data_IF_954752258269
#
_entry.id   IF_954752258269
#
_cell.length_a   1.000
_cell.length_b   1.000
_cell.length_c   1.000
_cell.angle_alpha   90.00
_cell.angle_beta   90.00
_cell.angle_gamma   90.00
#
_symmetry.space_group_name_H-M   'P 1'
#
loop_
_entity.id
_entity.type
_entity.pdbx_description
1 polymer ?
#
# COMPACT_ATOMS: atom_id res chain seq x y z
N UNK A 1 2.41 17.57 -35.05
CA UNK A 1 2.50 16.59 -36.37
C UNK A 1 2.46 14.99 -35.91
N UNK A 2 2.95 14.61 -34.74
CA UNK A 2 3.37 13.32 -34.83
C UNK A 2 2.10 12.07 -34.86
N UNK A 3 1.64 12.92 -34.73
CA UNK A 3 -0.02 11.63 -33.72
C UNK A 3 -0.74 11.67 -35.14
N UNK A 4 -0.90 12.42 -36.17
CA UNK A 4 -1.79 12.59 -37.04
C UNK A 4 -1.28 11.89 -38.60
N UNK A 5 0.38 11.53 -38.12
CA UNK A 5 0.94 11.02 -39.21
C UNK A 5 0.66 9.29 -38.44
N UNK A 6 0.59 8.82 -37.70
CA UNK A 6 0.13 7.69 -37.32
C UNK A 6 -1.66 7.31 -37.30
N UNK A 7 -2.42 8.10 -37.83
CA UNK A 7 -3.96 7.86 -38.13
C UNK A 7 -3.78 7.53 -39.76
N UNK A 8 -2.77 7.69 -40.42
CA UNK A 8 -2.95 7.43 -41.72
C UNK A 8 -2.60 5.79 -41.93
N UNK A 9 -3.89 5.24 -42.14
CA UNK A 9 -3.56 3.57 -42.25
C UNK A 9 -3.91 3.50 -43.83
N UNK A 10 -4.72 4.37 -44.56
CA UNK A 10 -4.83 4.36 -46.07
C UNK A 10 -3.85 5.18 -47.35
N UNK A 11 -2.51 5.21 -47.11
CA UNK A 11 -1.99 5.89 -48.27
C UNK A 11 -2.64 6.87 -49.15
N UNK A 12 -3.95 6.31 -50.00
CA UNK A 12 -4.00 6.25 -51.42
C UNK A 12 -5.14 7.48 -50.70
N UNK A 13 -5.91 7.69 -49.75
CA UNK A 13 -6.95 8.32 -48.62
C UNK A 13 -6.51 8.69 -47.33
N UNK A 14 -5.39 9.79 -47.13
CA UNK A 14 -4.90 10.13 -46.06
C UNK A 14 -5.94 11.45 -45.34
N UNK A 15 -6.12 11.88 -45.76
CA UNK A 15 -7.63 12.94 -44.90
C UNK A 15 -8.58 12.12 -44.34
N UNK A 16 -9.10 11.21 -45.19
CA UNK A 16 -10.28 10.63 -44.92
C UNK A 16 -10.36 9.32 -43.85
N UNK A 17 -8.70 8.53 -43.95
CA UNK A 17 -7.75 8.01 -42.78
C UNK A 17 -7.77 8.37 -41.53
N UNK A 18 -7.45 9.60 -41.53
CA UNK A 18 -7.02 10.74 -40.43
C UNK A 18 -8.55 11.11 -39.92
N UNK A 19 -9.40 11.26 -40.52
CA UNK A 19 -10.72 11.46 -39.66
C UNK A 19 -11.49 10.62 -39.24
N UNK A 20 -11.50 9.60 -39.94
CA UNK A 20 -12.13 7.96 -39.17
C UNK A 20 -11.65 7.71 -38.06
N UNK A 21 -10.03 7.77 -38.07
CA UNK A 21 -9.47 7.44 -36.76
C UNK A 21 -10.00 8.50 -35.54
N UNK A 22 -9.49 9.70 -35.93
CA UNK A 22 -10.12 10.73 -35.24
C UNK A 22 -12.04 10.47 -34.69
N UNK A 23 -12.52 10.43 -34.85
CA UNK A 23 -14.06 9.81 -34.50
C UNK A 23 -14.46 8.43 -33.84
N UNK A 24 -12.99 7.73 -34.41
CA UNK A 24 -13.35 6.49 -33.30
C UNK A 24 -12.53 6.55 -31.98
N UNK A 25 -11.44 7.67 -32.07
CA UNK A 25 -10.38 8.00 -30.49
C UNK A 25 -11.94 8.98 -30.03
N UNK A 26 -12.25 9.98 -30.53
CA UNK A 26 -13.64 10.64 -29.78
C UNK A 26 -14.65 9.89 -29.41
N UNK A 27 -15.13 8.87 -30.09
CA UNK A 27 -16.37 8.07 -29.75
C UNK A 27 -16.02 6.83 -28.31
N UNK A 28 -14.58 6.64 -27.99
CA UNK A 28 -13.85 5.78 -27.31
C UNK A 28 -13.97 7.01 -26.03
N UNK A 29 -13.36 7.73 -26.26
CA UNK A 29 -12.74 8.81 -25.35
C UNK A 29 -14.43 9.08 -24.35
N UNK A 30 -15.52 10.32 -25.56
CA UNK A 30 -16.72 10.33 -24.51
C UNK A 30 -17.32 8.97 -24.26
N UNK A 31 -17.48 7.81 -24.87
CA UNK A 31 -18.15 6.34 -23.97
C UNK A 31 -17.15 6.12 -22.70
N UNK A 32 -15.89 6.33 -22.44
CA UNK A 32 -15.24 5.77 -21.51
C UNK A 32 -15.81 7.23 -20.45
N UNK A 33 -15.64 8.15 -20.99
CA UNK A 33 -16.41 9.49 -19.50
C UNK A 33 -17.29 9.19 -19.30
N UNK A 34 -18.23 9.02 -20.02
CA UNK A 34 -19.66 8.83 -19.97
C UNK A 34 -20.20 7.72 -19.20
N UNK A 35 -19.94 6.39 -19.57
CA UNK A 35 -19.89 5.44 -18.59
C UNK A 35 -19.18 5.32 -16.96
N UNK A 36 -18.38 6.10 -17.20
CA UNK A 36 -17.38 6.32 -16.17
C UNK A 36 -18.44 6.94 -14.16
N UNK A 37 -19.19 8.52 -15.69
CA UNK A 37 -20.09 8.86 -14.48
C UNK A 37 -21.31 7.90 -14.68
N UNK A 38 -21.79 7.32 -15.88
CA UNK A 38 -23.40 7.09 -15.91
C UNK A 38 -23.48 6.20 -14.48
N UNK A 39 -24.72 6.05 -14.29
CA UNK A 39 -25.40 5.47 -12.86
C UNK A 39 -25.92 3.84 -14.05
N UNK A 40 -25.38 2.95 -13.78
CA UNK A 40 -26.09 1.25 -13.82
C UNK A 40 -26.97 1.65 -13.47
N UNK A 41 -27.94 1.27 -14.53
CA UNK A 41 -29.84 0.71 -14.26
C UNK A 41 -29.79 -0.27 -14.18
N UNK A 42 -30.57 -1.31 -13.33
CA UNK A 42 -31.00 -2.49 -13.85
C UNK A 42 -30.26 -3.98 -13.22
N UNK A 43 -28.86 -3.03 -13.45
CA UNK A 43 -27.68 -4.01 -12.52
C UNK A 43 -27.71 -4.03 -11.12
N UNK A 44 -27.39 -5.75 -10.74
CA UNK A 44 -27.43 -5.58 -9.30
C UNK A 44 -26.53 -5.01 -9.11
N UNK A 45 -26.01 -4.20 -7.99
CA UNK A 45 -25.11 -3.67 -6.97
C UNK A 45 -24.05 -5.21 -6.09
N UNK A 46 -23.00 -5.56 -6.54
CA UNK A 46 -22.22 -6.09 -5.68
C UNK A 46 -22.71 -6.10 -3.89
N UNK A 47 -22.93 -6.83 -3.87
CA UNK A 47 -23.45 -7.24 -2.47
C UNK A 47 -21.96 -6.80 -1.75
N UNK A 48 -20.73 -6.53 -2.27
CA UNK A 48 -19.61 -5.99 -1.67
C UNK A 48 -19.50 -4.46 -1.77
N UNK A 49 -20.11 -3.77 -2.46
CA UNK A 49 -20.36 -2.16 -2.53
C UNK A 49 -20.10 -1.25 -0.74
N UNK A 50 -18.98 -0.74 -0.65
CA UNK A 50 -19.23 0.00 0.21
C UNK A 50 -18.38 -0.73 1.28
N UNK A 51 -17.89 -1.86 0.91
CA UNK A 51 -16.79 -2.87 2.01
C UNK A 51 -15.44 -2.07 1.91
N UNK A 52 -15.18 -1.24 2.15
CA UNK A 52 -13.47 -0.81 1.70
C UNK A 52 -12.80 -0.81 3.25
N UNK A 53 -13.31 0.32 4.13
CA UNK A 53 -12.83 0.25 5.69
C UNK A 53 -12.49 -0.87 6.10
N UNK A 54 -11.50 -1.84 6.28
CA UNK A 54 -11.48 -3.53 7.05
C UNK A 54 -12.39 -3.39 7.81
N UNK A 55 -13.47 -4.44 7.68
CA UNK A 55 -14.45 -4.05 8.94
C UNK A 55 -14.45 -5.83 9.65
N UNK A 56 -14.19 -6.24 10.53
CA UNK A 56 -14.82 -7.88 10.83
C UNK A 56 -16.35 -7.76 10.78
N UNK A 57 -17.04 -9.20 10.60
CA UNK A 57 -18.32 -8.82 9.84
C UNK A 57 -18.78 -10.24 11.18
N UNK A 58 -17.94 -11.34 11.45
CA UNK A 58 -18.68 -12.60 12.03
C UNK A 58 -17.40 -13.18 13.02
N UNK A 59 -18.04 -13.70 14.08
CA UNK A 59 -16.84 -14.58 14.69
C UNK A 59 -15.60 -13.56 15.50
N UNK A 60 -16.07 -12.46 15.78
CA UNK A 60 -15.40 -11.64 16.49
C UNK A 60 -14.90 -12.15 18.02
N UNK A 61 -13.27 -12.85 18.49
CA UNK A 61 -12.97 -13.19 19.67
C UNK A 61 -11.37 -12.56 19.68
N UNK A 62 -11.23 -12.63 21.12
CA UNK A 62 -10.19 -12.48 21.46
C UNK A 62 -9.24 -13.68 20.96
N UNK A 63 -7.77 -13.12 20.81
CA UNK A 63 -6.96 -14.08 20.19
C UNK A 63 -6.00 -13.38 20.64
N UNK A 64 -5.01 -14.44 21.85
CA UNK A 64 -3.52 -14.22 22.03
C UNK A 64 -2.65 -14.39 20.75
N UNK A 65 -1.62 -13.52 20.17
CA UNK A 65 -1.02 -13.92 18.78
C UNK A 65 0.12 -14.46 19.07
N UNK A 66 0.81 -15.59 18.47
CA UNK A 66 2.88 -16.19 19.10
C UNK A 66 3.52 -14.30 19.03
N UNK A 67 4.41 -14.12 19.80
CA UNK A 67 4.94 -13.35 19.81
C UNK A 67 5.89 -13.27 18.73
N UNK A 68 6.52 -14.14 18.45
CA UNK A 68 7.66 -13.71 16.94
C UNK A 68 6.35 -13.30 15.61
N UNK A 69 5.62 -13.73 15.33
CA UNK A 69 4.62 -13.63 14.53
C UNK A 69 4.13 -12.00 14.44
N UNK A 70 3.55 -11.92 15.67
CA UNK A 70 3.60 -10.57 15.91
C UNK A 70 4.35 -9.43 16.14
N UNK A 71 5.76 -9.95 16.23
CA UNK A 71 6.99 -8.85 15.64
C UNK A 71 7.30 -8.47 14.62
N UNK A 72 7.29 -9.93 13.69
CA UNK A 72 7.37 -9.37 12.51
C UNK A 72 6.71 -9.13 11.68
N UNK A 73 5.03 -8.86 12.01
CA UNK A 73 4.22 -7.80 11.76
C UNK A 73 4.25 -6.64 11.97
N UNK A 74 4.71 -6.12 13.06
CA UNK A 74 5.05 -4.79 13.22
C UNK A 74 6.55 -4.29 12.58
N UNK A 75 7.48 -5.16 12.31
CA UNK A 75 8.76 -4.85 11.62
C UNK A 75 8.13 -4.70 10.23
N UNK A 76 7.17 -5.44 9.57
CA UNK A 76 6.60 -5.42 7.86
C UNK A 76 5.85 -3.82 8.17
N UNK A 77 5.05 -3.49 9.05
CA UNK A 77 4.57 -2.13 9.36
C UNK A 77 5.34 -1.01 9.49
N UNK A 78 6.46 -1.19 10.19
CA UNK A 78 7.64 -0.41 10.54
C UNK A 78 7.99 -0.13 9.23
N UNK A 79 8.92 -1.39 8.32
CA UNK A 79 9.03 -1.22 6.70
C UNK A 79 8.72 -0.35 6.12
N UNK A 80 7.13 -0.07 5.62
CA UNK A 80 6.03 0.15 4.81
C UNK A 80 6.05 1.32 5.41
N UNK A 81 6.20 2.00 6.81
CA UNK A 81 6.05 2.98 6.94
C UNK A 81 6.74 4.60 6.55
N UNK A 82 5.85 5.24 6.00
CA UNK A 82 6.92 6.74 5.19
C UNK A 82 7.42 7.24 6.58
N UNK A 83 6.81 7.81 7.48
CA UNK A 83 7.18 8.53 8.99
C UNK A 83 8.38 7.99 9.24
N UNK A 84 8.76 6.52 9.35
CA UNK A 84 9.35 5.80 9.88
C UNK A 84 10.81 5.44 9.45
N UNK A 85 10.59 5.67 7.64
CA UNK A 85 11.80 5.75 7.07
C UNK A 85 13.28 6.09 7.53
N UNK A 86 13.11 8.07 8.37
CA UNK A 86 14.33 8.51 8.55
C UNK A 86 15.14 7.27 9.68
N UNK A 87 14.44 6.61 10.44
CA UNK A 87 14.40 5.99 11.68
C UNK A 87 15.13 4.65 11.07
N UNK A 88 14.62 4.13 10.23
CA UNK A 88 15.35 2.76 9.20
C UNK A 88 16.73 3.09 8.63
N UNK A 89 16.65 4.35 8.46
CA UNK A 89 18.24 4.66 7.44
C UNK A 89 19.20 5.13 8.70
N UNK A 90 18.80 5.45 9.47
CA UNK A 90 19.76 5.79 10.84
C UNK A 90 20.08 4.56 12.02
N UNK A 91 19.01 3.56 11.98
CA UNK A 91 19.52 2.39 12.41
C UNK A 91 20.50 1.23 11.72
N UNK A 92 20.40 1.75 9.87
CA UNK A 92 21.28 1.33 8.86
C UNK A 92 22.66 1.45 9.22
N UNK A 93 22.90 2.72 9.01
CA UNK A 93 23.97 3.63 9.27
C UNK A 93 25.02 3.26 10.21
N UNK A 94 24.18 3.09 11.53
CA UNK A 94 24.65 2.67 13.29
C UNK A 94 25.04 1.29 13.21
N UNK A 95 24.26 0.61 12.68
CA UNK A 95 24.80 -0.84 12.00
C UNK A 95 26.06 -0.95 11.50
N UNK A 96 26.21 -0.43 10.64
CA UNK A 96 27.08 -0.57 9.45
C UNK A 96 28.62 0.36 10.15
N UNK A 97 28.30 1.05 10.96
CA UNK A 97 29.52 2.26 11.78
C UNK A 97 30.02 0.89 12.69
N UNK A 98 28.97 0.33 13.56
CA UNK A 98 29.20 -0.44 14.90
C UNK A 98 30.06 -1.42 14.20
N UNK A 99 29.33 -1.85 13.29
CA UNK A 99 30.22 -2.83 12.61
C UNK A 99 31.14 -3.62 11.34
N UNK A 100 31.99 -2.45 11.19
CA UNK A 100 32.66 -2.06 9.33
C UNK A 100 32.93 -3.73 8.96
N UNK A 101 33.09 -4.29 9.95
CA UNK A 101 33.98 -5.69 8.77
C UNK A 101 32.83 -7.12 9.11
N UNK A 102 31.55 -6.76 9.08
CA UNK A 102 30.80 -7.79 8.87
C UNK A 102 29.79 -7.75 7.33
N UNK A 103 29.12 -8.64 7.19
CA UNK A 103 29.35 -8.99 5.53
C UNK A 103 27.78 -8.05 5.84
N UNK A 104 27.33 -7.28 4.43
CA UNK A 104 26.02 -6.92 4.69
C UNK A 104 24.43 -7.61 4.71
N UNK A 105 24.30 -8.68 4.54
CA UNK A 105 23.55 -10.06 4.91
C UNK A 105 24.00 -10.18 6.79
N UNK A 106 24.37 -9.77 6.91
CA UNK A 106 24.60 -9.98 8.58
C UNK A 106 24.32 -8.80 8.83
N UNK A 107 24.45 -7.63 8.54
CA UNK A 107 23.93 -6.28 9.06
C UNK A 107 22.29 -6.44 8.91
N UNK A 108 22.11 -6.37 7.70
CA UNK A 108 20.53 -6.64 7.36
C UNK A 108 19.69 -7.39 8.86
N UNK A 109 20.18 -8.84 8.79
CA UNK A 109 19.68 -9.52 9.86
C UNK A 109 19.81 -8.92 11.36
N UNK A 110 20.58 -8.40 11.88
CA UNK A 110 21.21 -8.34 12.82
C UNK A 110 19.95 -6.69 13.05
N UNK A 111 19.92 -5.76 12.29
CA UNK A 111 19.15 -4.60 12.14
C UNK A 111 17.65 -5.00 12.01
N UNK A 112 17.37 -5.95 11.36
CA UNK A 112 15.63 -6.47 11.58
C UNK A 112 15.85 -7.26 13.36
N UNK A 113 16.48 -7.79 13.51
CA UNK A 113 16.62 -8.32 15.11
C UNK A 113 16.31 -7.52 16.00
N UNK A 114 16.71 -6.09 16.07
CA UNK A 114 17.13 -4.88 16.84
C UNK A 114 16.75 -3.93 16.94
N UNK A 115 16.29 -3.52 15.45
CA UNK A 115 15.38 -2.49 15.19
C UNK A 115 13.96 -2.02 15.83
N UNK A 116 13.23 -3.01 16.50
CA UNK A 116 11.94 -2.45 17.34
C UNK A 116 12.62 -1.70 18.18
N UNK A 117 13.81 -2.70 19.39
CA UNK A 117 13.88 -2.28 20.48
C UNK A 117 14.58 -0.86 20.66
N UNK A 118 15.59 -0.85 19.76
CA UNK A 118 16.51 0.41 19.13
C UNK A 118 14.94 1.57 18.97
N UNK A 119 14.38 1.15 17.90
CA UNK A 119 13.36 2.44 17.66
C UNK A 119 12.53 2.92 18.84
N UNK A 120 11.85 2.43 19.47
CA UNK A 120 11.06 2.32 20.78
C UNK A 120 12.33 3.30 21.87
N UNK A 121 13.10 3.04 21.81
CA UNK A 121 14.24 3.77 22.73
C UNK A 121 14.83 5.06 22.14
N UNK A 122 15.04 5.61 20.88
CA UNK A 122 15.20 6.28 19.80
C UNK A 122 14.27 7.35 19.85
N UNK A 123 12.92 6.95 20.12
CA UNK A 123 11.66 7.60 19.79
C UNK A 123 11.02 8.40 21.42
N UNK A 124 11.47 7.66 22.48
CA UNK A 124 11.21 7.94 23.54
C UNK A 124 12.03 9.13 24.18
N UNK A 125 13.31 9.34 23.39
CA UNK A 125 14.15 10.17 23.72
C UNK A 125 13.92 11.39 22.65
N UNK A 126 13.31 11.58 21.83
CA UNK A 126 12.74 12.70 20.54
C UNK A 126 11.33 12.80 21.09
N UNK A 127 11.52 14.43 21.92
CA UNK A 127 10.35 15.16 22.78
C UNK A 127 9.92 15.25 21.10
N UNK A 128 10.06 15.54 19.69
CA UNK A 128 10.08 16.07 18.60
C UNK A 128 9.04 14.96 17.60
N UNK A 129 8.92 13.86 18.15
CA UNK A 129 8.30 12.45 17.24
C UNK A 129 6.96 13.08 16.71
N UNK A 130 6.39 12.77 16.07
CA UNK A 130 5.24 12.79 15.65
C UNK A 130 4.56 12.10 16.27
N UNK A 131 3.19 11.90 16.46
CA UNK A 131 1.80 10.98 17.27
C UNK A 131 2.13 9.85 17.00
N UNK A 132 1.91 9.51 15.56
CA UNK A 132 1.89 8.88 14.63
C UNK A 132 3.32 7.39 15.06
N UNK A 133 4.79 8.26 15.03
CA UNK A 133 5.74 7.67 15.11
C UNK A 133 5.82 7.08 16.93
N UNK A 134 5.28 8.01 17.79
CA UNK A 134 5.15 7.55 19.19
C UNK A 134 4.33 5.94 19.07
N UNK A 135 3.01 6.21 18.83
CA UNK A 135 1.86 5.53 18.84
C UNK A 135 3.19 3.87 17.96
N UNK A 136 3.92 3.77 16.92
CA UNK A 136 4.03 2.91 16.06
C UNK A 136 5.70 2.39 17.18
N UNK A 137 6.37 3.02 17.89
CA UNK A 137 7.30 2.94 18.65
C UNK A 137 6.68 2.00 20.14
N UNK A 138 5.46 2.25 20.32
CA UNK A 138 4.70 1.41 21.79
C UNK A 138 4.72 0.14 21.41
N UNK A 139 4.62 0.25 20.01
CA UNK A 139 4.03 -1.23 19.76
C UNK A 139 2.72 -1.76 19.67
N UNK A 140 2.14 -2.89 19.01
CA UNK A 140 0.94 -3.96 19.17
C UNK A 140 1.16 -4.04 20.31
N UNK A 141 -0.57 -4.36 20.84
CA UNK A 141 -0.52 -5.43 21.77
C UNK A 141 -0.84 -6.98 21.04
N UNK A 142 -0.53 -7.82 21.78
CA UNK A 142 -0.67 -9.47 22.28
C UNK A 142 -2.06 -9.93 22.01
N UNK A 143 -2.95 -9.44 22.67
CA UNK A 143 -4.06 -9.74 22.51
C UNK A 143 -4.71 -9.28 21.13
N UNK A 144 -5.41 -9.69 20.22
CA UNK A 144 -6.38 -8.74 18.94
C UNK A 144 -7.24 -9.19 19.10
N UNK A 145 -8.45 -8.48 18.39
CA UNK A 145 -9.28 -8.68 17.96
C UNK A 145 -9.41 -9.87 16.63
N UNK A 146 -9.56 -11.21 16.38
CA UNK A 146 -9.58 -12.14 15.24
C UNK A 146 -11.03 -12.46 14.77
N UNK A 147 -11.43 -12.08 13.58
CA UNK A 147 -12.88 -12.28 12.93
C UNK A 147 -12.62 -13.48 12.21
N UNK A 148 -13.56 -14.40 12.02
CA UNK A 148 -13.75 -15.32 11.15
C UNK A 148 -14.35 -15.07 9.93
N UNK A 149 -14.89 -13.90 9.78
CA UNK A 149 -15.57 -13.00 8.63
C UNK A 149 -15.21 -11.69 8.35
N UNK A 150 -14.26 -11.22 7.27
CA UNK A 150 -13.72 -10.18 7.53
C UNK A 150 -14.04 -9.24 5.91
N UNK A 151 -14.72 -8.00 5.88
CA UNK A 151 -14.51 -7.15 4.89
C UNK A 151 -13.45 -6.60 4.10
N UNK A 152 -13.13 -6.48 3.15
CA UNK A 152 -11.87 -5.37 3.01
C UNK A 152 -11.81 -5.46 1.14
N UNK A 153 -11.42 -4.27 0.78
CA UNK A 153 -10.69 -3.86 -0.57
C UNK A 153 -12.66 -4.72 -1.37
N UNK A 154 -13.49 -4.29 -0.80
CA UNK A 154 -14.77 -4.61 -1.42
C UNK A 154 -14.87 -5.74 -2.04
N UNK A 155 -14.62 -6.91 -0.75
CA UNK A 155 -14.89 -8.63 -0.73
C UNK A 155 -14.94 -8.92 0.78
N UNK A 156 -15.70 -9.91 0.34
CA UNK A 156 -15.87 -10.57 1.92
C UNK A 156 -14.77 -11.75 1.85
N UNK A 157 -14.47 -12.38 3.11
CA UNK A 157 -13.67 -13.45 3.42
C UNK A 157 -14.10 -14.06 4.59
#
# INVERSE_FOLDING_TARGET
MKILKGYVKNPHRPEASIVERYVAEEAVEFCTEYLSRAKSVGLPKSRHVGRSPGKGTLGGRMKSVDREELLQAHLYILTNTLEVQPYLDMHRRLMKEKNPRKVERWLVNEHNKTFISWFKNEVANCPSASNTVSWLAAGPNFDIISWRGYDINGYSF
#
